data_IF_806398874108
#
_entry.id   IF_806398874108
#
_cell.length_a   1.000
_cell.length_b   1.000
_cell.length_c   1.000
_cell.angle_alpha   90.00
_cell.angle_beta   90.00
_cell.angle_gamma   90.00
#
_symmetry.space_group_name_H-M   'P 1'
#
loop_
_entity.id
_entity.type
_entity.pdbx_description
1 polymer ?
#
# COMPACT_ATOMS: atom_id res chain seq x y z
N UNK A 1 20.80 -4.26 -12.52
CA UNK A 1 20.12 -3.98 -10.68
C UNK A 1 20.77 -5.37 -10.21
N UNK A 2 21.48 -5.12 -9.11
CA UNK A 2 22.37 -6.22 -7.95
C UNK A 2 21.05 -6.90 -6.71
N UNK A 3 21.42 -7.92 -6.73
CA UNK A 3 20.46 -8.66 -5.66
C UNK A 3 20.39 -7.76 -4.58
N UNK A 4 21.45 -7.26 -3.82
CA UNK A 4 21.68 -6.22 -2.84
C UNK A 4 20.83 -5.20 -3.06
N UNK A 5 20.78 -4.27 -4.14
CA UNK A 5 20.10 -3.44 -4.07
C UNK A 5 18.74 -3.66 -3.85
N UNK A 6 17.90 -4.83 -4.76
CA UNK A 6 16.50 -4.78 -4.75
C UNK A 6 16.07 -5.38 -3.50
N UNK A 7 17.16 -6.25 -2.65
CA UNK A 7 16.62 -6.29 -1.28
C UNK A 7 16.05 -5.07 -0.21
N UNK A 8 17.24 -4.08 -0.77
CA UNK A 8 17.04 -2.71 -0.28
C UNK A 8 16.10 -1.81 -0.46
N UNK A 9 15.51 -1.67 -2.02
CA UNK A 9 14.57 -1.41 -2.38
C UNK A 9 13.18 -2.02 -1.56
N UNK A 10 13.00 -2.97 -1.83
CA UNK A 10 11.74 -3.48 -0.83
C UNK A 10 11.84 -3.11 0.79
N UNK A 11 12.97 -3.64 1.08
CA UNK A 11 12.87 -2.76 2.80
C UNK A 11 12.51 -1.42 2.87
N UNK A 12 13.00 -0.94 2.00
CA UNK A 12 12.99 0.68 2.25
C UNK A 12 11.66 0.82 1.83
N UNK A 13 10.62 0.60 0.86
CA UNK A 13 9.51 0.54 0.97
C UNK A 13 8.45 0.45 1.95
N UNK A 14 8.71 -0.96 2.11
CA UNK A 14 7.86 -1.18 3.50
C UNK A 14 8.11 -0.52 4.83
N UNK A 15 9.54 -0.31 4.94
CA UNK A 15 9.55 0.52 5.88
C UNK A 15 8.61 2.14 6.29
N UNK A 16 9.03 2.80 4.86
CA UNK A 16 8.18 3.90 4.38
C UNK A 16 6.66 3.86 4.57
N UNK A 17 6.08 2.88 4.01
CA UNK A 17 4.52 2.80 3.85
C UNK A 17 4.49 2.31 5.57
N UNK A 18 5.04 1.60 6.57
CA UNK A 18 4.54 1.52 7.82
C UNK A 18 5.09 2.57 8.32
N UNK A 19 5.60 3.32 8.56
CA UNK A 19 6.71 5.19 9.16
C UNK A 19 5.48 6.16 9.05
N UNK A 20 4.71 5.97 7.57
CA UNK A 20 4.32 6.90 7.36
C UNK A 20 2.79 6.73 7.50
N UNK A 21 2.54 5.29 7.59
CA UNK A 21 1.34 4.93 8.08
C UNK A 21 0.01 5.00 7.04
N UNK A 22 0.98 4.83 5.72
CA UNK A 22 0.29 4.71 4.58
C UNK A 22 -0.36 3.09 3.98
N UNK A 23 -1.47 3.32 3.09
CA UNK A 23 -2.36 1.90 2.64
C UNK A 23 -1.30 1.60 1.21
N UNK A 24 -1.21 0.50 0.78
CA UNK A 24 -0.82 0.30 -0.52
C UNK A 24 -1.93 -0.84 -1.29
N UNK A 25 -2.20 -0.76 -2.26
CA UNK A 25 -2.87 -1.77 -2.95
C UNK A 25 -2.09 -2.91 -3.52
N UNK A 26 -0.81 -2.86 -3.14
CA UNK A 26 -0.11 -3.65 -3.42
C UNK A 26 -0.24 -5.07 -2.06
N UNK A 27 -0.32 -4.77 -0.90
CA UNK A 27 -0.79 -5.04 0.37
C UNK A 27 -2.43 -5.59 0.49
N UNK A 28 -2.86 -4.38 0.87
CA UNK A 28 -4.40 -4.28 0.76
C UNK A 28 -5.47 -5.61 -0.32
N UNK A 29 -4.80 -5.53 -1.51
CA UNK A 29 -5.39 -6.47 -2.46
C UNK A 29 -4.87 -7.91 -2.67
N UNK A 30 -3.78 -7.85 -2.21
CA UNK A 30 -2.57 -9.20 -1.84
C UNK A 30 -1.96 -9.37 -3.28
N UNK A 31 -1.36 -8.75 -3.29
CA UNK A 31 -1.20 -8.22 -4.93
C UNK A 31 0.09 -9.13 -5.44
N UNK A 32 -0.02 -10.62 -5.77
CA UNK A 32 1.17 -11.59 -5.58
C UNK A 32 2.20 -11.12 -6.57
N UNK A 33 2.60 -10.07 -6.91
CA UNK A 33 3.68 -9.15 -7.17
C UNK A 33 4.32 -8.10 -6.61
N UNK A 34 3.98 -8.31 -5.34
CA UNK A 34 4.44 -7.16 -4.22
C UNK A 34 5.70 -7.19 -3.99
N UNK A 35 6.71 -8.36 -4.05
CA UNK A 35 7.62 -8.24 -3.95
C UNK A 35 8.02 -8.00 -5.16
N UNK A 36 8.45 -8.38 -6.12
CA UNK A 36 8.60 -7.79 -7.61
C UNK A 36 8.68 -7.00 -7.64
N UNK A 37 7.89 -6.03 -7.49
CA UNK A 37 7.23 -4.17 -7.86
C UNK A 37 8.18 -3.80 -6.60
N UNK A 38 7.98 -3.60 -5.28
CA UNK A 38 8.95 -2.89 -4.31
C UNK A 38 9.72 -3.28 -4.45
N UNK A 39 10.97 -4.60 -4.86
CA UNK A 39 12.38 -5.14 -5.18
C UNK A 39 12.64 -4.04 -6.37
N UNK A 40 11.96 -3.57 -7.54
CA UNK A 40 12.36 -2.21 -8.23
C UNK A 40 12.17 -0.60 -7.92
N UNK A 41 11.50 -0.73 -6.80
CA UNK A 41 11.33 0.58 -6.01
C UNK A 41 10.12 1.02 -6.75
N UNK A 42 9.23 0.51 -6.87
CA UNK A 42 7.50 0.90 -7.59
C UNK A 42 6.52 -0.12 -6.40
N UNK A 43 5.15 1.04 -6.44
CA UNK A 43 4.64 0.97 -5.45
C UNK A 43 2.90 1.87 -6.01
N UNK A 44 1.90 1.35 -5.21
CA UNK A 44 0.57 1.98 -5.87
C UNK A 44 0.03 2.29 -4.69
N UNK A 45 0.30 3.32 -4.01
CA UNK A 45 -0.62 4.02 -2.88
C UNK A 45 -1.97 4.28 -2.88
N UNK A 46 -2.60 3.57 -1.94
CA UNK A 46 -3.89 3.88 -1.91
C UNK A 46 -4.19 4.81 -1.34
N UNK A 47 -5.30 5.78 -1.05
CA UNK A 47 -5.73 7.12 -0.72
C UNK A 47 -6.86 6.81 0.15
N UNK A 48 -6.77 7.33 1.17
CA UNK A 48 -7.92 7.58 2.04
C UNK A 48 -8.10 6.28 2.91
N UNK A 49 -6.58 5.41 3.36
CA UNK A 49 -6.86 4.24 3.67
C UNK A 49 -7.12 2.64 3.33
N UNK A 50 -7.41 1.94 4.10
CA UNK A 50 -7.62 0.32 3.67
C UNK A 50 -8.94 0.08 3.52
N UNK A 51 -10.17 0.64 3.71
CA UNK A 51 -10.98 0.54 3.99
C UNK A 51 -12.08 1.41 2.99
N UNK A 52 -12.66 0.39 1.92
CA UNK A 52 -13.81 0.34 0.83
C UNK A 52 -15.13 0.45 1.54
N UNK A 53 -15.80 1.35 1.37
CA UNK A 53 -17.31 0.94 1.22
C UNK A 53 -17.89 0.54 0.29
N UNK A 54 -17.72 0.09 -0.75
CA UNK A 54 -17.90 -0.86 -1.92
C UNK A 54 -17.87 -2.18 -1.48
N UNK A 55 -18.48 -3.48 -1.84
CA UNK A 55 -18.28 -4.78 -1.99
C UNK A 55 -17.90 -5.35 -3.37
N UNK A 56 -16.96 -4.79 -3.80
CA UNK A 56 -17.03 -5.78 -5.20
C UNK A 56 -16.27 -7.08 -4.85
N UNK A 57 -16.98 -7.96 -5.44
CA UNK A 57 -16.86 -9.48 -5.40
C UNK A 57 -15.33 -9.85 -5.64
N UNK A 58 -14.89 -8.90 -6.58
CA UNK A 58 -13.79 -9.52 -7.21
C UNK A 58 -12.67 -8.75 -5.82
N UNK A 59 -12.54 -7.50 -5.27
CA UNK A 59 -11.73 -7.18 -4.43
C UNK A 59 -11.31 -7.78 -3.23
N UNK A 60 -10.25 -7.47 -3.26
CA UNK A 60 -9.21 -8.29 -2.02
C UNK A 60 -9.60 -7.57 -0.34
N UNK A 61 -9.83 -6.00 -1.04
CA UNK A 61 -9.72 -5.02 0.34
C UNK A 61 -10.66 -4.80 1.03
N UNK A 62 -10.06 -4.37 2.49
CA UNK A 62 -11.43 -4.59 3.70
C UNK A 62 -12.72 -3.56 2.86
N UNK A 63 -14.08 -4.20 3.33
CA UNK A 63 -15.03 -3.79 2.89
C UNK A 63 -15.59 -3.16 4.56
N UNK A 64 -15.93 -2.03 4.73
CA UNK A 64 -16.43 -1.69 5.57
C UNK A 64 -16.98 -0.12 5.73
N UNK A 65 -17.33 0.47 7.03
CA UNK A 65 -17.87 2.14 7.02
C UNK A 65 -16.24 2.88 8.06
N UNK A 66 -15.61 3.67 7.21
CA UNK A 66 -14.61 4.13 7.75
C UNK A 66 -15.11 5.61 8.77
N UNK A 67 -16.49 5.72 8.74
CA UNK A 67 -17.15 6.81 9.46
C UNK A 67 -17.15 8.48 8.91
N UNK A 68 -16.66 8.70 7.82
CA UNK A 68 -16.33 9.36 7.36
C UNK A 68 -15.02 9.94 7.62
N UNK A 69 -14.05 9.45 8.37
CA UNK A 69 -12.50 9.36 8.71
C UNK A 69 -12.23 9.87 7.54
N UNK A 70 -11.22 11.12 7.32
CA UNK A 70 -10.54 11.37 6.39
C UNK A 70 -9.33 12.98 6.71
N UNK A 71 -8.20 11.62 6.43
CA UNK A 71 -6.42 12.62 6.78
C UNK A 71 -6.06 13.65 5.68
N UNK A 72 -6.45 14.66 6.25
CA UNK A 72 -5.98 15.75 5.33
C UNK A 72 -4.98 16.19 5.55
N UNK A 73 -3.67 15.39 6.40
CA UNK A 73 -2.22 15.49 5.69
C UNK A 73 -1.43 14.28 4.97
N UNK A 74 -2.21 12.89 4.66
CA UNK A 74 -2.08 12.08 3.92
C UNK A 74 -1.15 12.82 2.49
N UNK A 75 -1.68 13.97 1.82
CA UNK A 75 -0.72 13.94 1.14
C UNK A 75 0.46 14.67 1.21
N UNK A 76 0.65 14.63 2.63
CA UNK A 76 2.30 16.03 2.48
C UNK A 76 3.31 14.40 3.18
N UNK A 77 2.54 13.23 3.54
CA UNK A 77 3.55 12.15 4.04
C UNK A 77 4.62 11.55 2.88
#
# INVERSE_FOLDING_TARGET
MTASQANKNYTLIKDKVKDLHLSTVCEEAKCPNLSECWSRGTATFMLMGDTCTRACQFCSVNTGNPNGWLDKEEPKR
#
